data_IF_541040630628
#
_entry.id   IF_541040630628
#
_cell.length_a   1.000
_cell.length_b   1.000
_cell.length_c   1.000
_cell.angle_alpha   90.00
_cell.angle_beta   90.00
_cell.angle_gamma   90.00
#
_symmetry.space_group_name_H-M   'P 1'
#
loop_
_entity.id
_entity.type
_entity.pdbx_description
1 polymer ?
#
# COMPACT_ATOMS: atom_id res chain seq x y z
N UNK A 1 7.94 -17.20 15.24
CA UNK A 1 7.93 -16.03 13.90
C UNK A 1 7.43 -14.60 13.97
N UNK A 2 8.21 -14.15 13.44
CA UNK A 2 8.34 -12.61 13.22
C UNK A 2 7.23 -12.18 12.52
N UNK A 3 6.31 -11.09 13.25
CA UNK A 3 5.32 -10.83 12.56
C UNK A 3 5.65 -8.93 12.10
N UNK A 4 6.87 -8.61 12.68
CA UNK A 4 6.96 -7.01 12.30
C UNK A 4 7.64 -7.65 10.62
N UNK A 5 7.46 -7.23 10.21
CA UNK A 5 7.77 -7.24 8.02
C UNK A 5 7.89 -5.55 7.44
N UNK A 6 8.48 -5.60 6.36
CA UNK A 6 7.99 -4.14 5.73
C UNK A 6 6.68 -3.52 5.23
N UNK A 7 5.82 -4.59 5.61
CA UNK A 7 4.37 -3.78 5.29
C UNK A 7 4.34 -2.99 6.89
N UNK A 8 4.36 -3.25 8.04
CA UNK A 8 4.46 -2.26 8.63
C UNK A 8 4.73 -0.23 8.53
N UNK A 9 5.89 -0.35 7.98
CA UNK A 9 6.34 0.70 7.16
C UNK A 9 5.39 1.74 6.40
N UNK A 10 4.77 0.48 5.59
CA UNK A 10 3.82 0.95 4.55
C UNK A 10 2.19 1.31 5.62
N UNK A 11 2.37 0.62 6.51
CA UNK A 11 1.14 1.15 7.20
C UNK A 11 1.18 2.58 7.77
N UNK A 12 2.59 2.67 8.76
CA UNK A 12 2.43 3.65 8.52
C UNK A 12 2.14 5.39 8.05
N UNK A 13 2.79 5.07 6.44
CA UNK A 13 2.81 5.84 5.51
C UNK A 13 1.06 5.76 5.15
N UNK A 14 0.96 4.99 4.73
CA UNK A 14 -0.91 4.38 4.03
C UNK A 14 -2.19 3.99 4.87
N UNK A 15 -1.74 4.51 6.54
CA UNK A 15 -3.02 4.02 7.30
C UNK A 15 -4.10 4.59 6.85
N UNK A 16 -4.09 6.01 6.87
CA UNK A 16 -5.15 6.83 6.47
C UNK A 16 -6.06 6.34 4.99
N UNK A 17 -5.57 5.47 4.62
CA UNK A 17 -6.45 4.68 2.99
C UNK A 17 -6.80 3.42 3.64
N UNK A 18 -6.75 3.67 4.70
CA UNK A 18 -7.92 2.00 5.83
C UNK A 18 -8.60 2.59 6.35
N UNK A 19 -10.15 2.17 6.51
CA UNK A 19 -10.85 2.05 7.38
C UNK A 19 -10.32 1.98 8.91
N UNK A 20 -10.94 2.24 9.86
CA UNK A 20 -10.98 2.62 11.24
C UNK A 20 -10.64 1.19 11.65
N UNK A 21 -11.53 0.23 11.71
CA UNK A 21 -11.74 -1.18 11.90
C UNK A 21 -10.31 -2.00 11.21
N UNK A 22 -10.03 -1.44 10.05
CA UNK A 22 -9.04 -2.38 9.34
C UNK A 22 -7.65 -1.65 10.60
N UNK A 23 -7.46 -0.95 10.53
CA UNK A 23 -6.43 0.17 11.42
C UNK A 23 -6.38 -0.88 12.88
N UNK A 24 -7.50 -0.68 13.38
CA UNK A 24 -7.77 -1.25 14.65
C UNK A 24 -6.94 -3.05 14.35
N UNK A 25 -7.85 -4.04 13.62
CA UNK A 25 -7.39 -5.07 13.04
C UNK A 25 -5.75 -5.21 12.64
N UNK A 26 -5.41 -4.68 12.26
CA UNK A 26 -3.68 -4.68 11.18
C UNK A 26 -2.68 -4.08 12.80
N UNK A 27 -3.40 -3.41 14.18
CA UNK A 27 -2.27 -2.83 15.26
C UNK A 27 -2.90 -3.83 16.29
N UNK A 28 -3.90 -4.51 16.30
CA UNK A 28 -3.70 -6.05 17.84
C UNK A 28 -2.70 -6.97 16.38
N UNK A 29 -2.95 -7.30 15.47
CA UNK A 29 -2.02 -8.23 14.65
C UNK A 29 -0.69 -8.55 15.20
N UNK A 30 -0.16 -7.22 13.98
CA UNK A 30 1.33 -6.70 14.06
C UNK A 30 1.52 -5.67 15.01
N UNK A 31 1.28 -5.11 15.77
CA UNK A 31 1.69 -4.56 16.87
C UNK A 31 1.60 -4.71 18.56
N UNK A 32 0.49 -5.23 18.55
CA UNK A 32 -0.25 -6.14 20.16
C UNK A 32 0.13 -7.39 19.63
N UNK A 33 0.45 -8.27 19.36
CA UNK A 33 1.23 -9.70 18.78
C UNK A 33 -0.07 -10.38 19.18
N UNK A 34 -1.49 -9.75 18.71
CA UNK A 34 -2.23 -10.81 19.13
C UNK A 34 -3.28 -11.75 17.97
N UNK A 35 -2.98 -13.00 18.09
CA UNK A 35 -3.98 -13.79 17.12
C UNK A 35 -5.29 -14.48 16.95
N UNK A 36 -5.03 -14.11 15.27
CA UNK A 36 -6.49 -14.07 14.80
C UNK A 36 -7.45 -14.47 15.71
N UNK A 37 -8.05 -15.69 16.16
CA UNK A 37 -8.91 -16.21 16.96
C UNK A 37 -9.02 -14.88 18.15
N UNK A 38 -7.96 -14.64 19.35
CA UNK A 38 -8.28 -13.28 19.96
C UNK A 38 -9.07 -11.95 19.17
N UNK A 39 -8.65 -11.88 18.28
CA UNK A 39 -9.28 -10.50 17.43
C UNK A 39 -10.48 -10.90 16.98
N UNK A 40 -10.82 -12.29 16.67
CA UNK A 40 -11.99 -12.66 16.00
C UNK A 40 -13.21 -12.61 17.39
N UNK A 41 -12.47 -12.88 18.56
CA UNK A 41 -13.39 -12.58 20.02
C UNK A 41 -13.44 -10.84 19.96
N UNK A 42 -12.81 -10.40 20.41
CA UNK A 42 -12.79 -9.26 20.56
C UNK A 42 -13.74 -8.11 19.48
N UNK A 43 -13.59 -8.70 18.06
CA UNK A 43 -14.33 -8.04 17.27
C UNK A 43 -15.72 -8.81 16.59
N UNK A 44 -15.93 -9.85 17.48
CA UNK A 44 -17.32 -10.88 17.27
C UNK A 44 -17.04 -11.12 16.22
N UNK A 45 -16.29 -11.57 15.34
CA UNK A 45 -16.05 -11.99 13.98
C UNK A 45 -15.06 -13.75 14.26
N UNK A 46 -15.31 -14.16 12.88
CA UNK A 46 -14.81 -15.55 12.84
C UNK A 46 -13.44 -15.75 12.57
N UNK A 47 -12.36 -16.20 13.29
CA UNK A 47 -10.98 -16.36 12.66
C UNK A 47 -10.91 -15.99 11.03
N UNK A 48 -11.55 -16.88 10.29
CA UNK A 48 -11.53 -17.01 8.70
C UNK A 48 -11.99 -15.44 8.45
N UNK A 49 -12.60 -14.93 9.00
CA UNK A 49 -13.14 -13.53 8.65
C UNK A 49 -11.83 -12.45 9.30
N UNK A 50 -11.47 -12.63 9.82
CA UNK A 50 -10.08 -11.88 10.70
C UNK A 50 -8.64 -12.10 9.68
N UNK A 51 -8.24 -13.50 9.18
CA UNK A 51 -7.72 -13.56 8.06
C UNK A 51 -7.82 -13.07 6.96
N UNK A 52 -8.98 -13.29 6.52
CA UNK A 52 -9.21 -12.41 5.03
C UNK A 52 -9.19 -11.03 5.33
N UNK A 53 -9.81 -10.56 6.11
CA UNK A 53 -9.28 -9.03 6.54
C UNK A 53 -7.84 -8.45 6.14
N UNK A 54 -7.08 -9.18 7.26
CA UNK A 54 -5.59 -9.26 7.10
C UNK A 54 -4.89 -9.29 5.93
N UNK A 55 -5.53 -10.35 5.07
CA UNK A 55 -5.04 -10.17 3.57
C UNK A 55 -5.08 -9.18 3.03
N UNK A 56 -6.26 -8.58 3.05
CA UNK A 56 -6.79 -7.93 2.25
C UNK A 56 -6.28 -6.37 2.64
N UNK A 57 -5.60 -5.86 3.93
CA UNK A 57 -5.26 -5.16 3.96
C UNK A 57 -3.57 -4.79 3.80
N UNK A 58 -2.82 -5.86 3.66
CA UNK A 58 -1.26 -6.09 3.45
C UNK A 58 -1.45 -6.09 1.56
N UNK A 59 -2.28 -6.54 1.13
CA UNK A 59 -2.32 -6.34 -0.36
C UNK A 59 -2.92 -5.15 -0.13
N UNK A 60 -3.47 -4.37 0.11
CA UNK A 60 -4.15 -2.88 -0.33
C UNK A 60 -2.49 -2.08 -0.10
N UNK A 61 -2.20 -2.36 1.14
CA UNK A 61 -0.72 -1.42 1.20
C UNK A 61 -0.14 -2.03 0.22
N UNK A 62 0.65 -2.90 -0.25
CA UNK A 62 1.15 -3.15 -1.21
C UNK A 62 0.97 -2.63 -2.51
N UNK A 63 -0.30 -3.07 -2.92
CA UNK A 63 -1.00 -1.97 -3.89
C UNK A 63 -0.81 -0.48 -4.02
N UNK A 64 -1.12 -0.03 -3.00
CA UNK A 64 -0.90 1.44 -2.92
C UNK A 64 0.99 1.95 -3.25
N UNK A 65 1.80 1.14 -2.30
CA UNK A 65 3.40 1.38 -2.65
C UNK A 65 3.76 1.22 -4.26
N UNK A 66 3.19 0.34 -4.37
CA UNK A 66 3.34 -0.24 -5.86
C UNK A 66 2.69 1.15 -6.93
N UNK A 67 1.76 1.85 -6.55
CA UNK A 67 1.43 2.51 -8.02
C UNK A 67 2.11 3.85 -7.41
N UNK A 68 2.42 4.18 -6.35
CA UNK A 68 3.18 5.71 -5.90
C UNK A 68 4.71 5.28 -6.76
N UNK A 69 5.25 4.57 -6.93
CA UNK A 69 6.35 4.05 -6.90
C UNK A 69 6.54 4.19 -7.82
N UNK A 70 5.75 3.71 -9.14
CA UNK A 70 5.09 3.86 -10.89
C UNK A 70 5.06 5.13 -10.98
N UNK A 71 4.08 6.21 -10.29
CA UNK A 71 4.19 7.52 -10.45
C UNK A 71 5.50 8.19 -10.21
N UNK A 72 5.78 8.09 -9.25
CA UNK A 72 7.14 8.45 -8.69
C UNK A 72 8.26 8.17 -9.89
N UNK A 73 8.27 6.64 -10.88
CA UNK A 73 9.25 7.14 -11.91
C UNK A 73 8.71 7.50 -12.87
N UNK A 74 7.48 7.29 -13.42
CA UNK A 74 6.67 8.56 -14.30
C UNK A 74 7.40 9.78 -14.56
N UNK A 75 7.05 10.46 -13.16
CA UNK A 75 7.27 11.57 -13.17
C UNK A 75 8.79 12.18 -13.03
N UNK A 76 10.11 10.99 -12.48
CA UNK A 76 11.14 11.65 -12.75
C UNK A 76 11.17 11.37 -14.47
N UNK A 77 10.97 10.41 -15.38
CA UNK A 77 10.93 9.80 -16.81
C UNK A 77 10.58 11.94 -17.37
N UNK A 78 9.44 12.03 -17.20
CA UNK A 78 8.38 13.30 -17.04
C UNK A 78 9.86 14.62 -17.44
N UNK A 79 10.29 14.68 -15.93
CA UNK A 79 11.00 15.65 -15.54
C UNK A 79 12.61 15.64 -16.53
N UNK A 80 13.00 14.40 -16.64
CA UNK A 80 14.07 13.86 -17.80
C UNK A 80 13.82 14.91 -19.16
N UNK A 81 12.30 14.10 -19.61
CA UNK A 81 12.10 14.35 -20.80
C UNK A 81 11.76 15.88 -21.34
N UNK A 82 11.80 16.96 -20.16
CA UNK A 82 11.57 18.13 -20.11
C UNK A 82 12.74 18.72 -20.05
N UNK A 83 14.15 18.38 -19.79
CA UNK A 83 15.06 18.58 -19.81
C UNK A 83 16.00 18.22 -20.70
N UNK A 84 15.35 17.42 -21.86
CA UNK A 84 16.28 17.42 -23.04
C UNK A 84 15.32 18.60 -23.99
N UNK A 85 16.89 18.91 -25.00
CA UNK A 85 16.07 19.84 -25.87
C UNK A 85 15.39 19.61 -26.98
N UNK A 86 14.12 18.77 -26.54
CA UNK A 86 13.45 17.92 -27.99
C UNK A 86 12.20 19.10 -27.85
N UNK A 87 11.14 18.71 -29.55
CA UNK A 87 10.09 19.38 -30.02
C UNK A 87 8.60 19.29 -28.68
N UNK A 88 7.75 19.90 -28.28
CA UNK A 88 6.56 19.52 -27.33
C UNK A 88 5.75 18.52 -27.88
N UNK A 89 6.29 18.04 -29.22
CA UNK A 89 5.28 16.95 -30.11
C UNK A 89 6.44 15.86 -29.78
N UNK A 90 7.43 15.54 -30.02
CA UNK A 90 8.70 14.54 -29.12
C UNK A 90 8.41 13.95 -28.05
N UNK A 91 8.26 15.39 -26.77
CA UNK A 91 8.23 14.68 -25.47
C UNK A 91 6.71 14.46 -25.20
N UNK A 92 5.78 14.57 -25.95
CA UNK A 92 4.64 14.48 -25.83
C UNK A 92 4.54 12.79 -26.30
N UNK A 93 5.04 12.12 -27.44
CA UNK A 93 4.85 10.68 -27.67
C UNK A 93 5.81 9.84 -26.78
N UNK A 94 6.80 10.53 -26.10
CA UNK A 94 7.40 10.19 -25.05
C UNK A 94 6.61 9.70 -23.73
N UNK A 95 6.18 10.40 -23.17
CA UNK A 95 5.44 10.54 -21.93
C UNK A 95 4.14 10.06 -22.37
N UNK A 96 3.44 9.87 -23.32
CA UNK A 96 2.22 9.12 -23.93
C UNK A 96 2.02 7.19 -23.41
N UNK A 97 3.37 6.98 -23.64
CA UNK A 97 4.04 5.93 -23.00
C UNK A 97 3.67 5.25 -21.95
N UNK A 98 3.34 5.83 -21.07
CA UNK A 98 3.36 5.78 -19.75
C UNK A 98 1.88 6.73 -19.19
N UNK A 99 0.74 6.51 -20.03
CA UNK A 99 -0.61 7.04 -19.70
C UNK A 99 -1.06 5.32 -20.15
#
# INVERSE_FOLDING_TARGET
MNKLNKNNDLYFLYKDFLTKNQQEIYEMYYFEDMSIVEIGEIKNKTKTAIFKTINTIDNKLYKIEKNIKLNAKKQALSNKVNKLNISNKEKKEILDIFE
#
